data_IF_094754353081
#
_entry.id   IF_094754353081
#
_cell.length_a   1.000
_cell.length_b   1.000
_cell.length_c   1.000
_cell.angle_alpha   90.00
_cell.angle_beta   90.00
_cell.angle_gamma   90.00
#
_symmetry.space_group_name_H-M   'P 1'
#
loop_
_entity.id
_entity.type
_entity.pdbx_description
1 polymer ?
#
# COMPACT_ATOMS: atom_id res chain seq x y z
N UNK A 1 -11.10 -10.43 6.81
CA UNK A 1 -11.23 -9.13 5.97
C UNK A 1 -12.19 -8.58 6.65
N UNK A 2 -11.99 -7.03 7.63
CA UNK A 2 -12.34 -6.56 8.53
C UNK A 2 -12.13 -5.17 8.08
N UNK A 3 -12.87 -4.15 8.66
CA UNK A 3 -12.57 -2.70 9.16
C UNK A 3 -11.46 -2.51 9.97
N UNK A 4 -10.08 -1.50 9.40
CA UNK A 4 -9.35 -1.44 10.57
C UNK A 4 -9.63 0.08 11.89
N UNK A 5 -9.35 -0.72 12.58
CA UNK A 5 -9.57 -0.12 14.19
C UNK A 5 -8.64 1.32 14.42
N UNK A 6 -8.12 1.68 13.30
CA UNK A 6 -7.19 2.88 13.64
C UNK A 6 -8.31 3.65 12.17
N UNK A 7 -9.25 3.52 11.86
CA UNK A 7 -10.06 3.68 10.82
C UNK A 7 -9.56 4.05 9.38
N UNK A 8 -9.28 4.83 8.37
CA UNK A 8 -8.56 4.80 7.17
C UNK A 8 -7.02 5.21 7.01
N UNK A 9 -6.11 4.48 5.88
CA UNK A 9 -5.00 5.02 5.78
C UNK A 9 -5.04 5.74 4.87
N UNK A 10 -4.76 7.02 4.43
CA UNK A 10 -4.88 7.54 3.24
C UNK A 10 -3.55 8.80 3.00
N UNK A 11 -3.40 8.98 1.79
CA UNK A 11 -2.71 9.72 1.64
C UNK A 11 -1.07 9.20 0.98
N UNK A 12 0.14 9.61 1.38
CA UNK A 12 1.45 9.31 1.18
C UNK A 12 2.27 8.37 2.24
N UNK A 13 2.21 7.12 2.25
CA UNK A 13 2.63 6.38 3.42
C UNK A 13 4.19 5.42 2.87
N UNK A 14 5.15 5.49 3.93
CA UNK A 14 5.84 4.42 4.00
C UNK A 14 5.58 3.29 3.66
N UNK A 15 6.68 1.97 3.54
CA UNK A 15 6.21 1.28 3.23
C UNK A 15 7.22 0.29 3.37
N UNK A 16 7.29 -0.75 4.29
CA UNK A 16 8.65 -1.95 4.52
C UNK A 16 8.98 -3.17 3.51
N UNK A 17 9.65 -3.46 3.41
CA UNK A 17 10.23 -4.93 2.40
C UNK A 17 10.21 -5.67 3.30
N UNK A 18 9.57 -6.74 3.99
CA UNK A 18 9.83 -8.10 4.96
C UNK A 18 11.34 -8.90 4.36
N UNK A 19 11.55 -9.54 4.92
CA UNK A 19 13.05 -10.15 4.51
C UNK A 19 12.34 -11.38 3.73
N UNK A 20 11.21 -12.00 3.39
CA UNK A 20 10.51 -12.73 2.51
C UNK A 20 10.72 -11.96 1.49
N UNK A 21 10.54 -10.43 1.32
CA UNK A 21 9.95 -9.46 -0.13
C UNK A 21 11.11 -9.34 -0.35
N UNK A 22 12.40 -9.51 -0.01
CA UNK A 22 13.61 -8.91 -0.75
C UNK A 22 14.05 -10.02 -1.98
N UNK A 23 13.64 -10.88 -1.66
CA UNK A 23 13.79 -12.32 -2.84
C UNK A 23 12.71 -12.37 -3.67
N UNK A 24 11.35 -11.43 -3.09
CA UNK A 24 9.86 -11.80 -3.90
C UNK A 24 9.95 -11.61 -5.59
N UNK A 25 9.91 -12.47 -6.32
CA UNK A 25 9.71 -12.04 -7.77
C UNK A 25 9.59 -10.81 -8.26
N UNK A 26 7.88 -10.05 -7.61
CA UNK A 26 7.82 -8.78 -7.87
C UNK A 26 8.26 -7.37 -7.43
N UNK A 27 8.73 -7.79 -5.83
CA UNK A 27 9.81 -6.77 -4.96
C UNK A 27 11.52 -7.07 -5.03
N UNK A 28 12.18 -8.03 -5.55
CA UNK A 28 13.37 -7.53 -5.87
C UNK A 28 13.80 -6.91 -6.56
N UNK A 29 15.19 -6.40 -5.60
CA UNK A 29 15.84 -5.08 -6.17
C UNK A 29 15.14 -3.64 -5.72
N UNK A 30 13.94 -3.88 -5.53
CA UNK A 30 13.05 -2.51 -4.75
C UNK A 30 14.04 -2.11 -3.73
N UNK A 31 13.84 -0.51 -3.05
CA UNK A 31 14.41 -0.10 -2.01
C UNK A 31 13.72 -1.09 -0.51
N UNK A 32 14.59 -1.07 0.68
CA UNK A 32 13.90 -2.01 1.55
C UNK A 32 12.50 -1.26 2.21
N UNK A 33 12.73 0.40 1.93
CA UNK A 33 11.64 1.15 2.66
C UNK A 33 11.56 2.16 1.00
N UNK A 34 10.32 2.02 0.24
CA UNK A 34 9.37 3.22 -0.55
C UNK A 34 8.28 3.65 0.19
N UNK A 35 7.90 4.61 -0.26
CA UNK A 35 6.70 5.28 -0.15
C UNK A 35 5.46 5.31 -1.33
N UNK A 36 4.18 4.93 -1.00
CA UNK A 36 3.37 4.33 -1.89
C UNK A 36 1.82 5.20 -1.10
N UNK A 37 0.87 4.93 -2.56
CA UNK A 37 -0.11 6.00 -1.90
C UNK A 37 -0.92 5.11 -1.68
N UNK A 38 -1.84 5.07 -0.42
CA UNK A 38 -2.74 4.16 0.48
C UNK A 38 -4.22 5.03 0.38
N UNK A 39 -5.28 4.15 0.23
CA UNK A 39 -6.50 5.05 0.30
C UNK A 39 -7.35 3.70 0.70
N UNK A 40 -7.61 2.98 2.00
CA UNK A 40 -8.51 2.43 2.46
C UNK A 40 -8.67 1.83 4.15
N UNK A 41 -9.46 1.80 4.43
CA UNK A 41 -10.47 1.46 5.72
C UNK A 41 -10.28 -0.33 6.49
N UNK A 42 -9.90 -0.58 5.29
CA UNK A 42 -10.32 -2.05 5.40
C UNK A 42 -8.88 -2.87 5.73
N UNK A 43 -8.59 -3.85 6.08
CA UNK A 43 -7.36 -4.77 6.60
C UNK A 43 -7.68 -6.47 6.63
N UNK A 44 -6.70 -7.30 5.81
CA UNK A 44 -6.54 -8.69 5.82
C UNK A 44 -6.38 -8.67 7.21
N UNK A 45 -7.14 -9.39 7.80
CA UNK A 45 -7.14 -9.56 9.47
C UNK A 45 -6.21 -11.10 9.62
N UNK A 46 -6.26 -11.85 8.89
CA UNK A 46 -5.59 -13.21 8.84
C UNK A 46 -5.26 -13.68 7.23
N UNK A 47 -4.14 -13.59 7.00
CA UNK A 47 -3.30 -14.48 5.71
C UNK A 47 -3.73 -15.70 6.23
N UNK A 48 -3.95 -16.59 4.66
CA UNK A 48 -3.86 -18.09 4.39
C UNK A 48 -2.18 -18.31 4.58
N UNK A 49 -2.24 -19.75 5.65
CA UNK A 49 -1.11 -20.09 6.37
C UNK A 49 -0.10 -20.31 5.49
N UNK A 50 -0.40 -20.42 3.71
CA UNK A 50 0.57 -20.73 2.77
C UNK A 50 1.11 -19.31 2.23
N UNK A 51 0.68 -18.25 2.45
CA UNK A 51 1.17 -17.03 2.24
C UNK A 51 2.23 -16.63 2.42
N UNK A 52 2.87 -16.04 2.12
CA UNK A 52 4.29 -15.43 2.51
C UNK A 52 3.58 -13.70 2.15
N UNK A 53 4.36 -13.09 3.20
CA UNK A 53 3.88 -12.03 3.67
C UNK A 53 4.93 -10.65 3.24
N UNK A 54 4.99 -9.64 2.36
CA UNK A 54 5.95 -8.81 1.45
C UNK A 54 6.03 -7.87 2.18
N UNK A 55 5.32 -7.26 2.89
CA UNK A 55 5.57 -5.74 2.62
C UNK A 55 4.36 -5.11 4.02
N UNK A 56 4.40 -4.03 4.85
CA UNK A 56 4.25 -3.55 6.26
C UNK A 56 4.45 -1.85 6.24
N UNK A 57 3.85 -1.46 7.05
CA UNK A 57 3.90 -0.49 7.59
C UNK A 57 3.04 -0.04 9.33
N UNK A 58 3.10 0.44 10.01
CA UNK A 58 2.86 0.67 11.38
C UNK A 58 0.94 0.57 11.41
N UNK A 59 0.54 1.11 10.36
CA UNK A 59 -0.99 1.21 10.09
C UNK A 59 -1.52 0.10 10.04
N UNK A 60 -0.62 -0.78 8.78
CA UNK A 60 -1.10 -2.21 8.37
C UNK A 60 0.23 -2.80 7.71
N UNK A 61 -0.31 -4.47 8.58
CA UNK A 61 0.55 -5.23 8.39
C UNK A 61 0.73 -6.16 7.59
N UNK A 62 -0.16 -6.34 6.59
CA UNK A 62 -0.39 -7.14 5.70
C UNK A 62 -0.58 -6.27 4.19
N UNK A 63 0.49 -5.24 3.82
CA UNK A 63 0.22 -3.93 2.54
C UNK A 63 0.80 -5.07 1.30
N UNK A 64 1.36 -6.08 1.41
CA UNK A 64 1.33 -6.77 0.43
C UNK A 64 1.97 -8.02 0.88
N UNK A 65 1.47 -9.27 0.27
CA UNK A 65 1.40 -10.74 0.46
C UNK A 65 1.28 -11.83 -1.45
N UNK A 66 2.39 -13.14 -0.68
CA UNK A 66 2.12 -13.89 -2.27
C UNK A 66 1.41 -15.08 -1.70
N UNK A 67 0.27 -15.52 -2.76
CA UNK A 67 -0.07 -16.87 -2.61
C UNK A 67 0.04 -17.76 -3.87
N UNK A 68 1.28 -18.91 -3.08
CA UNK A 68 1.64 -19.56 -4.62
C UNK A 68 2.76 -18.79 -5.07
N UNK A 69 2.88 -19.33 -6.62
CA UNK A 69 3.83 -18.68 -7.58
C UNK A 69 3.34 -17.39 -8.09
N UNK A 70 2.07 -16.90 -8.50
CA UNK A 70 1.71 -16.33 -9.09
C UNK A 70 0.36 -15.61 -9.14
N UNK A 71 0.37 -15.27 -7.72
CA UNK A 71 -0.94 -14.34 -6.71
C UNK A 71 -0.61 -13.42 -5.75
N UNK A 72 -0.43 -12.51 -6.03
CA UNK A 72 -0.38 -11.55 -4.94
C UNK A 72 -1.63 -10.21 -4.65
N UNK A 73 -1.73 -10.38 -3.30
CA UNK A 73 -2.29 -8.96 -3.02
C UNK A 73 -1.41 -7.59 -2.49
N UNK A 74 -2.34 -6.37 -2.75
CA UNK A 74 -1.20 -5.09 -2.41
C UNK A 74 -2.28 -4.43 -2.11
N UNK A 75 -1.96 -3.46 -0.85
CA UNK A 75 -3.23 -2.69 -0.44
C UNK A 75 -2.81 -1.44 -0.74
N UNK A 76 -1.98 -0.62 -1.34
CA UNK A 76 -1.75 0.31 -1.68
C UNK A 76 -1.88 0.26 -3.26
N UNK A 77 -1.77 1.44 -3.95
CA UNK A 77 -2.02 1.76 -5.24
C UNK A 77 -0.97 2.50 -6.06
N UNK A 78 -0.47 1.31 -6.59
CA UNK A 78 0.60 1.92 -7.93
C UNK A 78 0.31 2.03 -9.17
N UNK A 79 -0.66 2.00 -8.78
CA UNK A 79 -1.19 3.08 -10.34
C UNK A 79 -1.80 4.01 -10.28
N UNK A 80 -1.44 4.97 -8.63
CA UNK A 80 -2.04 6.13 -8.53
C UNK A 80 -0.57 7.13 -8.64
N UNK A 81 -0.62 8.58 -9.39
CA UNK A 81 0.11 9.21 -9.12
C UNK A 81 -0.13 10.28 -7.65
N UNK A 82 0.66 11.70 -7.52
CA UNK A 82 0.30 12.49 -6.68
C UNK A 82 -0.91 13.31 -6.70
N UNK A 83 -1.34 13.43 -8.24
CA UNK A 83 -2.47 14.51 -8.47
C UNK A 83 -3.58 13.26 -8.28
N UNK A 84 -3.75 12.16 -8.30
CA UNK A 84 -4.38 11.04 -8.36
C UNK A 84 -5.26 11.10 -6.87
N UNK A 85 -4.22 11.25 -6.02
CA UNK A 85 -4.10 11.42 -4.79
C UNK A 85 -4.75 11.93 -4.41
N UNK A 86 -4.34 13.56 -4.29
CA UNK A 86 -4.76 15.09 -3.98
C UNK A 86 -5.62 14.89 -4.33
N UNK A 87 -6.85 14.29 -5.02
CA UNK A 87 -8.11 14.82 -5.54
C UNK A 87 -8.63 13.40 -5.01
N UNK A 88 -8.27 12.12 -4.45
CA UNK A 88 -8.61 11.23 -3.52
C UNK A 88 -8.73 12.16 -2.41
N UNK A 89 -8.52 12.39 -1.60
CA UNK A 89 -8.02 12.96 -0.17
C UNK A 89 -8.90 14.38 0.15
N UNK A 90 -9.01 14.71 -1.28
CA UNK A 90 -9.87 16.46 -1.23
C UNK A 90 -11.40 15.61 -1.19
N UNK A 91 -11.91 14.24 -1.93
CA UNK A 91 -13.29 13.33 -2.07
C UNK A 91 -13.40 12.99 -1.02
N UNK A 92 -12.64 12.59 0.50
CA UNK A 92 -12.75 12.01 2.06
C UNK A 92 -12.21 12.83 2.96
N UNK A 93 -12.23 14.05 2.85
CA UNK A 93 -12.15 15.01 3.70
C UNK A 93 -12.58 15.20 5.08
N UNK A 94 -14.54 14.53 4.85
CA UNK A 94 -15.15 13.85 6.04
C UNK A 94 -14.71 12.64 6.78
N UNK A 95 -14.11 11.61 5.85
CA UNK A 95 -13.70 10.55 6.67
C UNK A 95 -12.32 10.49 7.43
N UNK A 96 -11.41 11.27 6.84
CA UNK A 96 -9.87 12.07 7.21
C UNK A 96 -10.31 12.44 8.48
N UNK A 97 -11.51 13.43 8.68
CA UNK A 97 -11.50 14.31 9.92
C UNK A 97 -12.14 13.25 11.43
N UNK A 98 -13.05 12.84 10.36
CA UNK A 98 -13.45 11.47 11.62
C UNK A 98 -13.09 10.15 11.75
N UNK A 99 -11.57 10.08 11.32
CA UNK A 99 -10.50 9.43 11.54
C UNK A 99 -9.47 9.95 13.06
N UNK A 100 -9.60 10.97 12.77
CA UNK A 100 -8.81 12.09 13.57
C UNK A 100 -7.74 11.89 13.31
N UNK A 101 -7.49 12.23 11.72
CA UNK A 101 -6.19 12.65 10.72
C UNK A 101 -6.54 13.90 10.29
N UNK A 102 -5.45 14.95 9.76
CA UNK A 102 -5.49 16.56 9.93
C UNK A 102 -5.58 16.82 8.61
N UNK A 103 -6.71 16.70 7.94
CA UNK A 103 -6.82 16.80 6.32
C UNK A 103 -5.74 18.22 5.49
N UNK A 104 -5.61 19.19 6.16
CA UNK A 104 -4.63 20.14 5.48
C UNK A 104 -3.34 19.00 5.76
N UNK A 105 -3.12 18.66 6.25
CA UNK A 105 -1.24 18.33 6.36
C UNK A 105 -1.51 16.72 5.64
N UNK A 106 -2.72 15.98 5.76
CA UNK A 106 -2.62 15.00 4.72
C UNK A 106 -2.47 15.08 3.33
N UNK A 107 -3.02 16.53 3.17
CA UNK A 107 -3.03 16.89 1.35
C UNK A 107 -1.38 17.79 1.20
N UNK A 108 -0.75 18.07 2.49
CA UNK A 108 0.60 18.92 1.97
C UNK A 108 1.75 18.00 2.44
N UNK A 109 1.31 16.83 2.72
CA UNK A 109 2.55 15.86 2.64
C UNK A 109 2.35 14.24 0.92
N UNK A 110 1.39 14.56 0.25
CA UNK A 110 1.45 14.00 -1.01
C UNK A 110 2.55 14.19 -1.72
N UNK A 111 3.59 13.46 -2.54
CA UNK A 111 4.69 13.70 -3.02
C UNK A 111 4.47 12.49 -4.05
N UNK A 112 5.13 12.81 -5.39
CA UNK A 112 5.14 11.69 -6.24
C UNK A 112 6.03 10.35 -5.41
N UNK A 113 5.14 8.98 -6.05
CA UNK A 113 6.15 7.51 -5.82
C UNK A 113 6.47 6.66 -6.65
N UNK A 114 7.25 7.12 -7.34
CA UNK A 114 8.06 6.21 -8.37
C UNK A 114 8.26 4.96 -8.61
N UNK A 115 8.57 4.60 -7.31
CA UNK A 115 8.85 3.01 -6.53
C UNK A 115 7.32 2.01 -6.98
N UNK A 116 6.53 2.50 -6.87
CA UNK A 116 5.19 1.25 -6.96
C UNK A 116 4.79 1.21 -8.33
N UNK A 117 5.41 2.22 -9.02
CA UNK A 117 5.08 1.82 -10.81
C UNK A 117 5.65 0.64 -11.12
N UNK A 118 7.13 0.90 -10.40
CA UNK A 118 7.70 -0.40 -10.89
C UNK A 118 7.62 -1.76 -10.83
N UNK A 119 5.91 -1.91 -9.40
CA UNK A 119 5.84 -2.80 -9.21
C UNK A 119 4.72 -3.65 -9.79
N UNK A 120 3.86 -2.79 -10.44
CA UNK A 120 2.92 -2.83 -11.88
C UNK A 120 3.30 -2.96 -12.75
N UNK A 121 4.77 -2.60 -13.30
CA UNK A 121 5.33 -3.15 -14.54
C UNK A 121 5.56 -4.13 -14.48
N UNK A 122 6.25 -4.50 -13.19
CA UNK A 122 6.72 -5.82 -12.90
C UNK A 122 6.04 -6.84 -12.92
N UNK A 123 4.88 -6.90 -12.73
CA UNK A 123 3.55 -7.59 -12.04
C UNK A 123 3.21 -8.01 -13.70
N UNK A 124 2.94 -7.13 -15.05
CA UNK A 124 2.45 -7.23 -16.04
C UNK A 124 3.66 -8.30 -16.96
N UNK A 125 4.96 -8.17 -16.33
CA UNK A 125 5.83 -9.47 -16.88
C UNK A 125 5.64 -10.74 -16.87
N UNK A 126 5.41 -10.50 -15.34
CA UNK A 126 4.60 -12.15 -15.10
C UNK A 126 3.78 -12.90 -15.14
N UNK A 127 2.35 -11.79 -15.66
CA UNK A 127 1.34 -12.02 -15.67
C UNK A 127 0.99 -12.86 -17.13
N UNK A 128 2.23 -12.83 -18.08
CA UNK A 128 2.20 -13.69 -19.56
C UNK A 128 2.84 -14.79 -19.56
#
# INVERSE_FOLDING_TARGET
>A
MDFHAKGIEIGTAGIEILEEGVSDPLFKGLPKMFKAHVCHSQTVTRLPDHAVRIAKNFFEPNHAFRIGQSAWGIQFHPEFDDKIMAAYVENVETSIKESGLNFSETLDKIEPTPIPVKILEGFGKLAI
#
